data_IF_700292296623
#
_entry.id   IF_700292296623
#
_cell.length_a   1.000
_cell.length_b   1.000
_cell.length_c   1.000
_cell.angle_alpha   90.00
_cell.angle_beta   90.00
_cell.angle_gamma   90.00
#
_symmetry.space_group_name_H-M   'P 1'
#
loop_
_entity.id
_entity.type
_entity.pdbx_description
1 polymer ?
#
# COMPACT_ATOMS: atom_id res chain seq x y z
N UNK A 1 1.72 4.73 -13.06
CA UNK A 1 2.26 3.88 -13.65
C UNK A 1 1.46 2.81 -14.53
N UNK A 2 -0.43 3.12 -14.39
CA UNK A 2 -0.95 2.23 -15.21
C UNK A 2 -0.90 2.61 -16.89
N UNK A 3 -0.35 3.71 -17.13
CA UNK A 3 -0.74 4.00 -18.71
C UNK A 3 0.79 3.83 -19.06
N UNK A 4 1.70 3.84 -18.26
CA UNK A 4 2.77 3.63 -18.77
C UNK A 4 3.68 2.32 -19.19
N UNK A 5 2.75 1.18 -18.69
CA UNK A 5 3.41 -0.29 -18.01
C UNK A 5 2.56 -1.38 -18.35
N UNK A 6 0.99 -0.77 -18.49
CA UNK A 6 0.32 -1.62 -19.11
C UNK A 6 0.59 -2.83 -20.12
N UNK A 7 1.78 -2.49 -21.24
CA UNK A 7 2.14 -3.74 -21.56
C UNK A 7 3.34 -4.80 -21.15
N UNK A 8 4.10 -4.06 -19.68
CA UNK A 8 4.82 -4.67 -19.32
C UNK A 8 5.31 -6.12 -18.71
N UNK A 9 6.29 -7.07 -19.30
CA UNK A 9 6.56 -8.23 -18.93
C UNK A 9 7.00 -8.13 -17.45
N UNK A 10 7.28 -7.42 -17.39
CA UNK A 10 8.02 -7.56 -15.73
C UNK A 10 7.18 -6.90 -14.43
N UNK A 11 6.21 -7.39 -14.29
CA UNK A 11 5.47 -7.22 -13.33
C UNK A 11 5.68 -7.63 -12.02
N UNK A 12 6.93 -7.97 -11.41
CA UNK A 12 7.27 -8.07 -10.25
C UNK A 12 8.18 -6.70 -9.52
N UNK A 13 8.59 -6.16 -10.72
CA UNK A 13 9.38 -4.93 -10.44
C UNK A 13 8.43 -3.90 -10.52
N UNK A 14 7.33 -3.60 -11.41
CA UNK A 14 5.83 -2.92 -10.82
C UNK A 14 5.46 -2.78 -9.53
N UNK A 15 5.05 -4.23 -9.12
CA UNK A 15 4.91 -4.38 -7.59
C UNK A 15 5.76 -3.90 -6.79
N UNK A 16 6.85 -4.41 -7.04
CA UNK A 16 7.80 -3.58 -6.14
C UNK A 16 7.69 -1.88 -5.79
N UNK A 17 7.47 -1.09 -6.95
CA UNK A 17 7.71 0.23 -7.37
C UNK A 17 6.50 0.49 -6.29
N UNK A 18 5.34 -0.46 -7.00
CA UNK A 18 4.10 0.11 -6.31
C UNK A 18 3.77 -0.05 -4.58
N UNK A 19 4.57 -0.97 -4.30
CA UNK A 19 4.75 -1.14 -2.98
C UNK A 19 5.59 -0.24 -2.19
N UNK A 20 6.84 0.54 -2.96
CA UNK A 20 7.40 1.37 -2.00
C UNK A 20 6.39 2.62 -2.11
N UNK A 21 5.95 2.98 -3.29
CA UNK A 21 4.92 4.39 -3.34
C UNK A 21 3.78 4.26 -2.30
N UNK A 22 3.50 3.38 -1.63
CA UNK A 22 1.66 2.53 -0.75
C UNK A 22 2.60 3.19 0.57
N UNK A 23 3.72 2.21 0.90
CA UNK A 23 4.82 2.15 2.06
C UNK A 23 5.19 3.93 2.36
N UNK A 24 5.46 4.99 1.71
CA UNK A 24 6.40 5.93 2.16
C UNK A 24 4.94 6.58 1.69
N UNK A 25 4.09 6.52 0.99
CA UNK A 25 2.67 7.50 1.81
C UNK A 25 2.04 7.05 2.89
N UNK A 26 1.90 6.18 3.10
CA UNK A 26 1.65 5.66 4.51
C UNK A 26 2.17 5.72 5.80
N UNK A 27 3.30 6.13 5.55
CA UNK A 27 4.85 7.30 6.55
C UNK A 27 4.29 7.78 6.48
N UNK A 28 4.33 8.82 5.45
CA UNK A 28 4.04 10.37 5.15
C UNK A 28 2.55 11.00 6.07
N UNK A 29 1.65 10.08 5.69
CA UNK A 29 0.27 9.93 6.07
C UNK A 29 0.36 9.65 7.25
N UNK A 30 1.02 9.09 8.32
CA UNK A 30 0.90 8.56 9.59
C UNK A 30 1.16 9.54 10.26
N UNK A 31 2.34 10.15 10.22
CA UNK A 31 3.35 11.28 10.65
C UNK A 31 2.42 12.82 10.58
N UNK A 32 1.86 12.65 9.37
CA UNK A 32 1.11 14.49 9.58
C UNK A 32 0.03 14.38 9.90
N UNK A 33 -0.60 13.41 9.77
CA UNK A 33 -2.03 13.26 10.31
C UNK A 33 -2.36 12.34 11.42
N UNK A 34 -1.44 12.23 12.63
CA UNK A 34 -1.33 11.47 13.65
C UNK A 34 -2.56 10.64 14.39
N UNK A 35 -3.39 11.64 14.49
CA UNK A 35 -4.91 11.99 15.60
C UNK A 35 -5.98 11.05 14.69
N UNK A 36 -5.93 11.47 13.14
CA UNK A 36 -6.98 11.35 12.53
C UNK A 36 -6.91 9.90 12.00
N UNK A 37 -5.78 9.68 11.74
CA UNK A 37 -5.27 8.21 11.45
C UNK A 37 -5.38 7.10 12.30
N UNK A 38 -5.14 7.72 13.59
CA UNK A 38 -5.46 6.60 14.79
C UNK A 38 -7.35 6.68 15.13
N UNK A 39 -7.60 8.26 14.92
CA UNK A 39 -9.27 7.59 15.05
C UNK A 39 -9.93 6.74 13.95
N UNK A 40 -9.54 7.22 12.52
CA UNK A 40 -9.72 5.92 11.86
C UNK A 40 -9.99 4.69 11.65
N UNK A 41 -8.57 4.38 12.35
CA UNK A 41 -8.32 2.44 12.75
C UNK A 41 -9.16 2.53 13.46
N UNK A 42 -9.48 3.26 14.67
CA UNK A 42 -10.50 2.75 15.96
C UNK A 42 -11.46 2.75 15.14
N UNK A 43 -11.90 3.16 13.49
CA UNK A 43 -13.73 3.91 13.69
C UNK A 43 -14.00 2.45 12.68
N UNK A 44 -12.73 2.00 11.59
CA UNK A 44 -12.88 1.13 10.07
C UNK A 44 -12.08 -0.18 11.00
N UNK A 45 -11.42 0.07 11.98
CA UNK A 45 -10.96 -1.29 12.67
C UNK A 45 -9.49 -1.62 11.89
N UNK A 46 -8.73 -2.80 12.11
CA UNK A 46 -7.59 -3.28 11.54
C UNK A 46 -7.64 -4.48 9.88
N UNK A 47 -9.34 -4.54 9.85
CA UNK A 47 -9.44 -5.03 8.67
C UNK A 47 -9.13 -4.55 7.15
N UNK A 48 -8.89 -2.77 7.41
CA UNK A 48 -8.80 -2.17 5.95
C UNK A 48 -7.00 -1.88 6.07
N UNK A 49 -6.44 -2.09 7.08
CA UNK A 49 -4.98 -2.61 7.15
C UNK A 49 -4.65 -3.95 6.40
N UNK A 50 -5.36 -4.69 7.29
CA UNK A 50 -5.14 -6.26 6.55
C UNK A 50 -5.25 -6.63 5.50
N UNK A 51 -6.63 -6.18 4.32
CA UNK A 51 -6.60 -5.83 3.12
C UNK A 51 -5.25 -5.23 2.58
N UNK A 52 -5.00 -4.15 3.14
CA UNK A 52 -4.03 -3.29 2.35
C UNK A 52 -2.51 -3.83 2.38
N UNK A 53 -2.56 -4.78 3.46
CA UNK A 53 -0.69 -5.62 3.76
C UNK A 53 -1.04 -6.81 3.40
N UNK A 54 -1.91 -7.34 2.88
CA UNK A 54 -2.56 -8.89 2.37
C UNK A 54 -2.09 -9.19 0.88
N UNK A 55 -2.88 -7.83 0.65
CA UNK A 55 -2.84 -7.71 -0.92
C UNK A 55 -1.00 -7.97 -1.54
N UNK A 56 -0.39 -7.45 -1.16
CA UNK A 56 0.94 -6.73 -0.96
C UNK A 56 1.61 -8.29 -0.80
N UNK A 57 1.77 -9.06 0.07
CA UNK A 57 2.45 -9.84 0.87
C UNK A 57 2.32 -11.09 -0.27
N UNK A 58 1.08 -11.53 -0.78
CA UNK A 58 0.87 -12.61 -1.53
C UNK A 58 1.55 -12.26 -2.89
N UNK A 59 2.06 -10.80 -3.08
CA UNK A 59 2.62 -10.65 -4.23
C UNK A 59 4.21 -10.65 -4.15
N UNK A 60 4.74 -10.24 -3.08
CA UNK A 60 6.03 -10.74 -2.89
C UNK A 60 6.44 -12.38 -2.53
N UNK A 61 5.72 -13.23 -2.37
CA UNK A 61 5.80 -14.59 -2.15
C UNK A 61 5.84 -15.19 -3.79
N UNK A 62 5.53 -14.69 -4.63
CA UNK A 62 5.18 -15.42 -6.21
C UNK A 62 6.47 -14.84 -6.54
#
# INVERSE_FOLDING_TARGET
LSHYHSGSSKKKSLYRVKYILRLSCARTLARKHKSTVRAFLKRLGSELLEEFFTEEEQVFSL
#
